data_IF_802381322510
#
_entry.id   IF_802381322510
#
_cell.length_a   1.000
_cell.length_b   1.000
_cell.length_c   1.000
_cell.angle_alpha   90.00
_cell.angle_beta   90.00
_cell.angle_gamma   90.00
#
_symmetry.space_group_name_H-M   'P 1'
#
loop_
_entity.id
_entity.type
_entity.pdbx_description
1 polymer ?
#
# COMPACT_ATOMS: atom_id res chain seq x y z
N UNK A 1 6.42 0.97 -21.01
CA UNK A 1 5.77 0.97 -19.43
C UNK A 1 4.49 1.86 -19.72
N UNK A 2 3.85 2.15 -19.48
CA UNK A 2 2.42 2.80 -19.39
C UNK A 2 2.72 3.19 -17.93
N UNK A 3 3.39 4.40 -18.41
CA UNK A 3 3.34 5.09 -16.90
C UNK A 3 1.60 5.45 -15.92
N UNK A 4 1.54 4.44 -15.69
CA UNK A 4 0.96 4.77 -14.56
C UNK A 4 1.13 6.16 -13.53
N UNK A 5 0.47 7.16 -13.85
CA UNK A 5 0.63 8.26 -12.74
C UNK A 5 0.20 8.21 -11.23
N UNK A 6 1.34 8.15 -11.13
CA UNK A 6 1.03 7.85 -9.61
C UNK A 6 0.76 9.14 -8.77
N UNK A 7 -0.22 9.41 -7.99
CA UNK A 7 -0.77 10.31 -7.41
C UNK A 7 0.02 10.41 -6.25
N UNK A 8 1.21 11.14 -5.97
CA UNK A 8 1.79 11.06 -4.82
C UNK A 8 1.35 12.04 -3.53
N UNK A 9 0.32 12.84 -3.82
CA UNK A 9 -0.21 13.18 -3.10
C UNK A 9 -0.95 12.51 -2.47
N UNK A 10 -2.13 11.22 -3.02
CA UNK A 10 -2.84 10.80 -2.56
C UNK A 10 -2.21 9.70 -1.77
N UNK A 11 -1.26 9.56 -1.98
CA UNK A 11 0.17 8.86 -1.31
C UNK A 11 0.82 9.44 0.33
N UNK A 12 0.43 10.32 0.32
CA UNK A 12 1.32 11.46 1.57
C UNK A 12 -0.32 11.32 2.66
N UNK A 13 -1.97 11.51 1.80
CA UNK A 13 -3.08 11.50 2.81
C UNK A 13 -2.75 10.01 3.41
N UNK A 14 -2.41 9.23 2.52
CA UNK A 14 -2.74 7.57 2.74
C UNK A 14 -1.93 7.45 4.00
N UNK A 15 -0.53 7.49 4.18
CA UNK A 15 0.80 7.52 4.47
C UNK A 15 0.37 8.08 6.23
N UNK A 16 -0.48 9.33 6.30
CA UNK A 16 -0.81 10.17 6.88
C UNK A 16 -1.77 9.51 8.05
N UNK A 17 -3.08 8.63 7.57
CA UNK A 17 -3.93 7.68 8.05
C UNK A 17 -2.95 6.89 9.08
N UNK A 18 -2.08 6.46 8.22
CA UNK A 18 -1.46 5.35 9.05
C UNK A 18 0.11 5.71 9.79
N UNK A 19 0.23 6.95 10.29
CA UNK A 19 0.99 7.69 10.88
C UNK A 19 2.13 8.06 10.13
N UNK A 20 2.03 8.25 9.26
CA UNK A 20 3.41 9.58 8.55
C UNK A 20 3.06 10.85 9.84
N UNK A 21 4.32 11.35 9.77
CA UNK A 21 3.88 12.75 10.61
C UNK A 21 4.03 13.76 9.21
N UNK A 22 3.89 15.26 9.57
CA UNK A 22 3.77 16.11 8.72
C UNK A 22 4.88 16.47 7.56
N UNK A 23 6.63 15.87 8.38
CA UNK A 23 7.77 16.36 8.07
C UNK A 23 8.02 14.97 6.73
N UNK A 24 7.35 13.54 6.70
CA UNK A 24 7.55 12.68 6.38
C UNK A 24 6.16 12.54 4.96
N UNK A 25 5.14 13.40 5.69
CA UNK A 25 4.51 13.12 4.42
C UNK A 25 4.45 14.53 3.31
N UNK A 26 5.17 15.27 3.64
CA UNK A 26 6.37 16.57 2.52
C UNK A 26 7.00 15.76 2.04
N UNK A 27 7.76 15.03 2.47
CA UNK A 27 8.94 14.27 1.40
C UNK A 27 8.36 13.62 0.73
N UNK A 28 7.26 12.99 0.77
CA UNK A 28 6.51 11.81 0.09
C UNK A 28 5.62 12.85 -0.81
N UNK A 29 5.24 13.56 -1.02
CA UNK A 29 5.13 14.67 -1.88
C UNK A 29 5.80 15.21 -2.82
N UNK A 30 7.06 15.54 -2.73
CA UNK A 30 8.46 15.70 -2.95
C UNK A 30 8.61 14.58 -3.80
N UNK A 31 8.74 13.28 -3.98
CA UNK A 31 9.27 11.99 -4.11
C UNK A 31 9.00 12.13 -5.92
N UNK A 32 9.93 11.62 -6.09
CA UNK A 32 9.71 10.91 -7.64
C UNK A 32 9.30 10.11 -8.41
N UNK A 33 8.97 9.43 -7.15
CA UNK A 33 8.40 8.00 -7.42
C UNK A 33 7.82 7.48 -6.20
N UNK A 34 6.72 6.41 -6.38
CA UNK A 34 5.81 5.91 -5.39
C UNK A 34 7.03 4.69 -4.99
N UNK A 35 7.97 4.06 -5.60
CA UNK A 35 9.35 3.57 -4.93
C UNK A 35 9.78 4.31 -3.55
N UNK A 36 10.34 5.41 -4.08
CA UNK A 36 10.84 6.30 -3.34
C UNK A 36 9.82 6.45 -1.73
N UNK A 37 8.85 6.60 -2.06
CA UNK A 37 7.51 7.44 -0.90
C UNK A 37 7.30 6.33 -0.50
N UNK A 38 7.55 4.87 -0.72
CA UNK A 38 7.21 3.72 0.08
C UNK A 38 8.58 3.29 1.28
N UNK A 39 10.16 3.76 0.44
CA UNK A 39 11.27 3.45 0.86
C UNK A 39 11.22 4.30 2.45
N UNK A 40 10.68 5.13 1.73
CA UNK A 40 10.84 6.69 3.28
C UNK A 40 9.77 6.18 4.45
N UNK A 41 8.80 5.78 3.93
CA UNK A 41 8.32 5.33 4.95
C UNK A 41 8.02 4.11 6.00
N UNK A 42 9.03 3.04 5.11
CA UNK A 42 9.26 1.78 5.66
C UNK A 42 10.72 2.09 6.69
N UNK A 43 11.65 3.10 6.11
CA UNK A 43 12.74 3.75 7.34
C UNK A 43 12.08 4.61 8.09
N UNK A 44 11.14 4.88 8.19
CA UNK A 44 10.10 5.84 9.24
C UNK A 44 9.39 4.51 10.11
N UNK A 45 9.11 3.35 9.84
CA UNK A 45 8.08 2.42 10.39
C UNK A 45 6.33 2.32 10.16
N UNK A 46 6.86 3.67 8.66
CA UNK A 46 5.22 3.88 8.41
C UNK A 46 4.66 2.40 7.52
N UNK A 47 3.55 2.11 7.27
CA UNK A 47 3.51 0.84 6.43
C UNK A 47 2.58 1.66 5.71
N UNK A 48 3.01 2.19 4.33
CA UNK A 48 2.06 2.76 3.57
C UNK A 48 1.98 2.08 2.46
N UNK A 49 2.65 0.94 2.55
CA UNK A 49 2.16 -0.53 1.71
C UNK A 49 1.22 -1.25 1.57
N UNK A 50 0.71 -1.37 3.21
CA UNK A 50 -0.57 -2.04 3.45
C UNK A 50 -1.64 -1.64 3.17
N UNK A 51 -1.47 0.04 2.99
CA UNK A 51 -2.23 0.80 3.43
C UNK A 51 -2.79 0.78 1.64
N UNK A 52 -1.99 1.20 0.75
CA UNK A 52 -1.87 1.03 -0.42
C UNK A 52 -2.95 -0.42 -1.20
N UNK A 53 -2.48 -1.17 0.05
CA UNK A 53 -2.84 -2.39 -0.72
C UNK A 53 -4.84 -2.78 -0.15
N UNK A 54 -5.34 -1.70 0.52
CA UNK A 54 -5.99 -1.80 1.54
C UNK A 54 -7.59 -1.09 0.74
N UNK A 55 -6.72 -0.35 0.35
CA UNK A 55 -7.38 0.69 -0.55
C UNK A 55 -7.76 -0.33 -2.07
N UNK A 56 -6.96 -0.64 -2.57
CA UNK A 56 -7.37 -1.71 -3.44
C UNK A 56 -7.97 -2.73 -3.39
N UNK A 57 -8.14 -3.53 -2.18
CA UNK A 57 -8.77 -4.54 -1.48
C UNK A 57 -10.35 -3.69 -1.61
N UNK A 58 -10.20 -2.85 -1.18
CA UNK A 58 -11.73 -2.37 -1.12
C UNK A 58 -12.37 -1.80 -2.29
N UNK A 59 -11.50 -1.40 -3.19
CA UNK A 59 -11.79 -1.26 -4.78
C UNK A 59 -12.13 -2.95 -5.47
N UNK A 60 -11.10 -3.66 -5.20
CA UNK A 60 -11.53 -4.76 -5.69
C UNK A 60 -12.55 -5.77 -5.05
N UNK A 61 -13.13 -5.96 -3.96
CA UNK A 61 -14.46 -6.07 -3.05
C UNK A 61 -15.48 -5.54 -3.41
N UNK A 62 -15.29 -4.31 -4.51
CA UNK A 62 -16.79 -3.23 -4.80
C UNK A 62 -16.93 -4.45 -6.26
N UNK A 63 -16.23 -4.72 -6.74
CA UNK A 63 -16.73 -5.81 -8.04
C UNK A 63 -17.07 -7.25 -7.99
N UNK A 64 -16.11 -7.66 -7.41
CA UNK A 64 -16.51 -8.96 -6.98
C UNK A 64 -17.70 -9.50 -5.91
N UNK A 65 -18.16 -10.73 -6.83
CA UNK A 65 -19.21 -10.79 -5.41
C UNK A 65 -19.15 -11.31 -4.38
N UNK A 66 -19.91 -11.31 -3.05
CA UNK A 66 -18.94 -11.28 -1.92
C UNK A 66 -18.37 -12.93 -0.85
N UNK A 67 -18.81 -13.80 -2.28
CA UNK A 67 -18.93 -15.12 -1.86
C UNK A 67 -17.06 -15.53 -2.48
N UNK A 68 -16.76 -14.39 -3.02
CA UNK A 68 -14.88 -14.04 -3.77
C UNK A 68 -14.18 -13.51 -2.43
N UNK A 69 -13.50 -14.68 -2.23
CA UNK A 69 -12.27 -13.94 -1.34
C UNK A 69 -11.36 -13.09 -1.75
N UNK A 70 -10.34 -11.71 -1.69
CA UNK A 70 -9.59 -11.39 -2.44
C UNK A 70 -8.02 -11.37 -1.13
N UNK A 71 -7.39 -11.19 -1.71
CA UNK A 71 -6.28 -10.84 -1.13
C UNK A 71 -5.29 -9.69 -2.19
N UNK A 72 -4.53 -8.82 -1.62
CA UNK A 72 -3.54 -7.69 -2.44
C UNK A 72 -2.19 -7.70 -2.03
N UNK A 73 -1.59 -8.34 -3.06
CA UNK A 73 -0.28 -7.64 -2.51
C UNK A 73 0.60 -6.68 -3.52
N UNK A 74 1.30 -5.70 -2.81
CA UNK A 74 2.22 -4.61 -3.92
C UNK A 74 3.37 -5.41 -3.40
N UNK A 75 4.57 -5.87 -4.94
CA UNK A 75 5.76 -6.26 -4.67
C UNK A 75 6.52 -5.31 -5.80
N UNK A 76 7.66 -5.05 -5.25
CA UNK A 76 9.02 -4.55 -5.66
C UNK A 76 9.66 -5.03 -7.03
N UNK A 77 10.16 -4.76 -7.49
CA UNK A 77 11.22 -4.98 -8.68
C UNK A 77 12.03 -6.24 -8.48
N UNK A 78 12.38 -6.75 -7.11
CA UNK A 78 13.26 -7.61 -6.77
C UNK A 78 12.03 -8.78 -6.41
N UNK A 79 10.70 -8.62 -6.86
CA UNK A 79 9.94 -9.89 -5.98
C UNK A 79 9.34 -9.67 -4.60
N UNK A 80 9.72 -8.47 -3.81
CA UNK A 80 9.62 -8.41 -2.16
C UNK A 80 8.23 -7.78 -2.03
N UNK A 81 7.45 -8.26 -1.12
CA UNK A 81 6.34 -7.82 -0.48
C UNK A 81 6.62 -6.90 0.20
N UNK A 82 6.03 -5.44 -0.29
CA UNK A 82 5.93 -3.90 0.40
C UNK A 82 4.95 -3.61 0.71
N UNK A 83 3.76 -4.34 0.55
CA UNK A 83 2.64 -4.29 1.22
C UNK A 83 1.60 -5.43 0.96
N UNK A 84 0.49 -5.62 1.39
CA UNK A 84 -0.53 -6.72 2.32
C UNK A 84 -1.95 -6.23 2.64
N UNK A 85 -2.85 -6.84 1.84
CA UNK A 85 -4.32 -6.82 2.93
C UNK A 85 -5.31 -7.88 2.08
N UNK A 86 -6.37 -7.85 3.37
CA UNK A 86 -6.79 -9.79 2.36
C UNK A 86 -6.60 -10.52 3.74
N UNK A 87 -6.84 -12.01 3.32
CA UNK A 87 -7.43 -12.45 4.50
C UNK A 87 -6.27 -13.49 5.37
N UNK A 88 -5.23 -13.40 4.66
CA UNK A 88 -4.54 -14.37 5.54
C UNK A 88 -5.04 -15.26 6.98
N UNK A 89 -5.29 -16.41 5.87
CA UNK A 89 -6.37 -17.35 6.99
C UNK A 89 -5.36 -18.19 7.68
N UNK A 90 -5.55 -17.66 9.19
CA UNK A 90 -4.91 -18.52 10.26
C UNK A 90 -5.41 -19.77 9.88
N UNK A 91 -4.86 -21.04 9.38
CA UNK A 91 -5.25 -22.36 10.24
C UNK A 91 -4.64 -22.48 10.78
N UNK A 92 -4.35 -22.34 12.02
CA UNK A 92 -4.70 -23.89 13.02
C UNK A 92 -5.61 -24.73 12.65
N UNK A 93 -5.18 -25.87 11.99
CA UNK A 93 -5.49 -26.82 12.13
C UNK A 93 -4.84 -27.80 13.73
N UNK A 94 -5.56 -27.83 14.42
CA UNK A 94 -5.65 -29.15 15.56
C UNK A 94 -7.05 -28.73 17.12
#
# INVERSE_FOLDING_TARGET
SRHSSIDLLQLALWAADVGADADLQQRIRDANTSQQALAMCATAGVPLGDEVCRHALAFARSVVPAQVQVEVFAIDRQGGIVGQAGVALSKEHT
#
